data_IF_360414441548
#
_entry.id   IF_360414441548
#
_cell.length_a   1.000
_cell.length_b   1.000
_cell.length_c   1.000
_cell.angle_alpha   90.00
_cell.angle_beta   90.00
_cell.angle_gamma   90.00
#
_symmetry.space_group_name_H-M   'P 1'
#
loop_
_entity.id
_entity.type
_entity.pdbx_description
1 polymer ?
#
# COMPACT_ATOMS: atom_id res chain seq x y z
N UNK A 1 -66.50 10.28 25.57
CA UNK A 1 -65.50 10.04 24.43
C UNK A 1 -65.37 10.55 23.65
N UNK A 2 -64.57 11.62 23.16
CA UNK A 2 -65.17 12.72 21.71
C UNK A 2 -63.93 12.29 21.05
N UNK A 3 -64.46 12.11 20.04
CA UNK A 3 -63.88 12.71 18.87
C UNK A 3 -63.58 13.62 18.49
N UNK A 4 -62.88 13.89 17.82
CA UNK A 4 -62.35 14.87 16.19
C UNK A 4 -61.51 14.96 15.60
N UNK A 5 -61.96 14.66 14.22
CA UNK A 5 -60.84 14.97 12.85
C UNK A 5 -61.98 15.77 12.09
N UNK A 6 -61.32 16.96 11.77
CA UNK A 6 -60.86 17.92 10.90
C UNK A 6 -60.05 19.51 10.70
N UNK A 7 -59.17 19.46 10.11
CA UNK A 7 -58.19 20.29 9.51
C UNK A 7 -58.95 22.03 8.85
N UNK A 8 -58.53 22.61 8.94
CA UNK A 8 -56.44 23.36 8.55
C UNK A 8 -56.63 24.54 9.23
N UNK A 9 -55.39 24.76 9.19
CA UNK A 9 -55.04 26.87 9.53
C UNK A 9 -53.47 26.18 8.57
N UNK A 10 -53.50 27.78 7.59
CA UNK A 10 -52.73 27.64 6.49
C UNK A 10 -51.37 27.83 7.23
N UNK A 11 -50.29 28.17 6.10
CA UNK A 11 -48.78 28.49 6.27
C UNK A 11 -48.75 29.29 6.95
N UNK A 12 -47.62 30.20 7.93
CA UNK A 12 -46.60 30.54 7.85
C UNK A 12 -45.31 30.22 7.83
N UNK A 13 -44.03 31.07 6.85
CA UNK A 13 -43.17 30.69 6.55
C UNK A 13 -41.90 30.71 8.65
N UNK A 14 -41.14 29.38 8.39
CA UNK A 14 -39.60 29.35 8.00
C UNK A 14 -39.48 28.12 9.12
N UNK A 15 -38.63 27.54 8.19
CA UNK A 15 -37.83 26.34 8.29
C UNK A 15 -37.15 25.31 9.03
N UNK A 16 -37.44 24.31 9.41
CA UNK A 16 -36.82 23.32 9.44
C UNK A 16 -35.14 23.22 10.35
N UNK A 17 -35.32 23.26 11.52
CA UNK A 17 -34.27 22.56 12.51
C UNK A 17 -34.71 20.66 12.78
N UNK A 18 -34.32 20.44 11.34
CA UNK A 18 -34.09 18.96 11.62
C UNK A 18 -32.99 18.54 12.05
N UNK A 19 -32.56 17.77 13.19
CA UNK A 19 -31.48 17.77 13.41
C UNK A 19 -30.81 16.47 12.77
N UNK A 20 -30.34 16.64 11.51
CA UNK A 20 -29.80 15.65 11.06
C UNK A 20 -28.34 14.90 11.63
N UNK A 21 -28.27 13.95 12.04
CA UNK A 21 -26.80 13.82 12.89
C UNK A 21 -25.70 13.94 12.05
N UNK A 22 -25.25 14.87 11.60
CA UNK A 22 -23.80 14.93 10.89
C UNK A 22 -22.89 14.25 11.86
N UNK A 23 -22.24 13.10 11.28
CA UNK A 23 -20.91 12.51 11.80
C UNK A 23 -19.72 13.65 11.80
N UNK A 24 -19.63 14.28 12.53
CA UNK A 24 -18.86 15.69 12.11
C UNK A 24 -17.11 15.41 11.81
N UNK A 25 -16.66 15.17 10.31
CA UNK A 25 -15.31 15.39 10.31
C UNK A 25 -14.70 16.66 10.69
N UNK A 26 -14.35 15.92 12.17
CA UNK A 26 -14.18 17.26 13.12
C UNK A 26 -12.00 17.30 12.49
N UNK A 27 -12.02 18.39 11.53
CA UNK A 27 -10.68 19.48 11.52
C UNK A 27 -11.14 20.19 10.14
N UNK A 28 -12.29 21.28 10.15
CA UNK A 28 -12.33 22.38 9.19
C UNK A 28 -11.74 23.84 10.01
N UNK A 29 -10.09 23.23 10.58
CA UNK A 29 -9.51 24.75 11.35
C UNK A 29 -8.90 25.30 10.11
N UNK A 30 -9.95 26.24 9.92
CA UNK A 30 -9.63 27.28 8.94
C UNK A 30 -8.60 28.05 8.69
N UNK A 31 -7.55 27.76 8.98
CA UNK A 31 -6.05 28.30 8.83
C UNK A 31 -5.14 27.47 8.06
N UNK A 32 -5.32 26.27 8.45
CA UNK A 32 -4.80 25.42 7.92
C UNK A 32 -5.19 24.85 6.02
N UNK A 33 -4.06 25.21 5.71
CA UNK A 33 -4.50 25.02 3.85
C UNK A 33 -3.88 23.34 3.95
N UNK A 34 -4.72 22.66 2.89
CA UNK A 34 -4.25 21.54 2.35
C UNK A 34 -2.78 21.32 1.57
N UNK A 35 -1.59 20.38 2.62
CA UNK A 35 -0.54 20.74 1.57
C UNK A 35 -0.57 20.00 0.44
N UNK A 36 -0.72 19.08 0.69
CA UNK A 36 -1.21 18.74 -1.06
C UNK A 36 -1.83 19.50 -2.28
N UNK A 37 -2.34 20.78 -1.97
CA UNK A 37 -2.93 21.29 -3.05
C UNK A 37 -1.68 22.45 -3.10
N UNK A 38 -1.24 23.01 -1.93
CA UNK A 38 -0.51 24.17 -2.21
C UNK A 38 0.78 23.77 -2.42
N UNK A 39 1.68 22.72 -1.99
CA UNK A 39 3.10 22.55 -1.98
C UNK A 39 3.77 21.26 -3.80
N UNK A 40 2.28 20.47 -4.11
CA UNK A 40 2.63 20.12 -4.86
C UNK A 40 1.60 20.66 -6.16
N UNK A 41 2.67 20.86 -7.44
CA UNK A 41 1.73 20.70 -8.38
C UNK A 41 1.20 19.56 -9.39
N UNK A 42 0.12 19.30 -10.20
CA UNK A 42 -0.85 18.43 -11.03
C UNK A 42 0.75 17.34 -11.27
N UNK A 43 1.60 17.51 -11.90
CA UNK A 43 2.40 16.91 -12.80
C UNK A 43 3.65 16.27 -11.55
N UNK A 44 3.68 17.17 -10.68
CA UNK A 44 4.24 16.01 -9.77
C UNK A 44 3.77 15.32 -8.86
N UNK A 45 2.70 15.59 -8.58
CA UNK A 45 1.36 14.50 -7.72
C UNK A 45 1.49 13.15 -8.46
N UNK A 46 0.76 13.33 -10.18
CA UNK A 46 1.02 12.57 -11.25
C UNK A 46 3.03 11.69 -11.05
N UNK A 47 3.84 11.97 -10.84
CA UNK A 47 5.03 11.89 -11.21
C UNK A 47 5.38 10.96 -9.83
N UNK A 48 4.57 11.40 -8.78
CA UNK A 48 4.67 10.32 -7.71
C UNK A 48 3.57 8.77 -7.27
N UNK A 49 3.24 9.11 -8.36
CA UNK A 49 1.77 7.81 -8.45
C UNK A 49 2.54 7.17 -9.27
N UNK A 50 2.97 7.77 -10.74
CA UNK A 50 3.52 6.66 -11.96
C UNK A 50 4.84 5.98 -11.28
N UNK A 51 5.88 6.49 -10.58
CA UNK A 51 7.29 6.18 -10.22
C UNK A 51 6.71 5.32 -8.99
N UNK A 52 5.63 5.08 -8.14
CA UNK A 52 5.45 4.11 -7.16
C UNK A 52 4.98 2.85 -7.89
N UNK A 53 4.00 2.95 -8.94
CA UNK A 53 3.84 1.87 -9.34
C UNK A 53 4.74 1.28 -10.36
N UNK A 54 5.94 1.84 -10.48
CA UNK A 54 7.15 1.32 -11.51
C UNK A 54 8.02 0.09 -11.00
N UNK A 55 7.45 0.24 -9.08
CA UNK A 55 8.15 -0.77 -8.13
C UNK A 55 7.56 -2.03 -8.49
N UNK A 56 8.40 -2.89 -8.66
CA UNK A 56 8.41 -4.33 -9.11
C UNK A 56 7.43 -5.18 -7.78
N UNK A 57 8.05 -5.30 -6.68
CA UNK A 57 7.42 -5.33 -4.83
C UNK A 57 8.09 -4.40 -4.17
N UNK A 58 6.92 -3.14 -3.94
CA UNK A 58 6.79 -2.10 -3.09
C UNK A 58 6.90 -2.93 -1.66
N UNK A 59 5.85 -3.75 -1.44
CA UNK A 59 5.68 -4.57 -0.03
C UNK A 59 7.41 -5.05 0.63
N UNK A 60 8.34 -5.89 -0.47
CA UNK A 60 9.78 -6.11 0.35
C UNK A 60 10.15 -4.79 0.19
N UNK A 61 10.34 -4.09 -0.76
CA UNK A 61 11.36 -2.74 -0.89
C UNK A 61 11.10 -2.18 0.47
N UNK A 62 10.45 -1.85 1.08
CA UNK A 62 9.40 -1.04 2.44
C UNK A 62 9.84 -2.45 3.47
N UNK A 63 9.75 -3.43 3.40
CA UNK A 63 9.84 -4.54 3.97
C UNK A 63 11.71 -4.71 4.62
N UNK A 64 12.42 -4.36 3.62
CA UNK A 64 13.41 -4.31 4.01
C UNK A 64 13.99 -2.82 4.35
N UNK A 65 13.87 -1.90 3.90
CA UNK A 65 13.79 -0.24 4.43
C UNK A 65 13.37 -0.77 6.77
N UNK A 66 12.30 -1.19 6.68
CA UNK A 66 11.69 -1.25 7.73
C UNK A 66 13.18 -2.52 9.05
N UNK A 67 13.47 -3.50 8.07
CA UNK A 67 14.69 -4.40 8.67
C UNK A 67 15.70 -3.32 8.89
N UNK A 68 16.64 -2.40 7.54
CA UNK A 68 17.60 -1.70 8.41
C UNK A 68 17.04 -0.48 9.20
N UNK A 69 16.21 -0.25 9.22
CA UNK A 69 15.75 1.02 10.14
C UNK A 69 15.64 0.05 11.57
N UNK A 70 15.27 -0.68 11.88
CA UNK A 70 15.13 -1.44 13.23
C UNK A 70 16.27 -2.48 13.65
N UNK A 71 17.68 -2.37 12.83
CA UNK A 71 18.83 -2.45 12.94
C UNK A 71 19.93 -1.76 13.30
N UNK A 72 19.95 -1.14 12.42
CA UNK A 72 21.01 -0.15 12.01
C UNK A 72 20.74 1.57 12.29
N UNK A 73 19.23 1.89 12.31
CA UNK A 73 19.44 3.37 12.68
C UNK A 73 18.17 4.01 13.78
N UNK A 74 17.36 3.46 13.97
CA UNK A 74 16.86 2.58 15.51
C UNK A 74 16.35 1.61 16.14
N UNK A 75 17.29 1.17 16.55
CA UNK A 75 17.37 -0.27 17.64
C UNK A 75 16.37 -0.53 18.34
N UNK A 76 16.37 0.07 19.20
CA UNK A 76 15.01 0.87 20.20
C UNK A 76 13.62 0.45 19.87
N UNK A 77 13.44 0.10 18.47
CA UNK A 77 12.49 -0.30 17.35
C UNK A 77 12.31 -1.81 17.40
N UNK A 78 13.48 -2.55 18.08
CA UNK A 78 13.45 -4.45 17.74
C UNK A 78 12.32 -4.59 19.28
N UNK A 79 12.28 -3.82 19.99
CA UNK A 79 11.40 -3.59 21.35
C UNK A 79 9.80 -3.40 20.75
N UNK A 80 10.21 -2.70 20.51
CA UNK A 80 8.45 -2.19 19.78
C UNK A 80 7.72 -3.08 18.93
N UNK A 81 8.67 -3.62 18.03
CA UNK A 81 8.20 -4.68 16.98
C UNK A 81 8.53 -6.07 17.61
N UNK A 82 8.86 -6.30 18.78
CA UNK A 82 9.14 -7.44 19.15
C UNK A 82 9.89 -8.03 18.31
N UNK A 83 11.25 -7.98 18.08
CA UNK A 83 12.21 -8.67 17.28
C UNK A 83 13.75 -8.96 17.59
N UNK A 84 14.10 -8.05 19.02
CA UNK A 84 14.60 -8.18 19.86
C UNK A 84 15.65 -9.47 19.13
N UNK A 85 15.47 -10.77 19.35
CA UNK A 85 15.63 -12.26 19.11
C UNK A 85 16.14 -12.68 17.91
N UNK A 86 15.20 -11.47 17.19
CA UNK A 86 14.89 -12.33 15.90
C UNK A 86 15.95 -12.31 15.17
N UNK A 87 16.67 -13.18 14.16
CA UNK A 87 17.27 -12.84 12.85
C UNK A 87 17.25 -12.08 12.38
N UNK A 88 18.03 -11.38 11.46
CA UNK A 88 17.52 -10.35 10.16
C UNK A 88 16.39 -10.99 9.23
N UNK A 89 16.90 -12.28 8.51
CA UNK A 89 16.34 -12.75 7.75
C UNK A 89 15.03 -13.21 8.01
N UNK A 90 14.31 -13.87 9.58
CA UNK A 90 12.93 -13.85 9.71
C UNK A 90 12.39 -12.68 10.26
N UNK A 91 12.74 -11.30 10.66
CA UNK A 91 11.87 -10.03 10.77
C UNK A 91 11.04 -9.59 10.27
N UNK A 92 10.83 -10.13 9.04
CA UNK A 92 9.96 -9.88 8.46
C UNK A 92 8.22 -10.88 8.48
N UNK A 93 8.84 -11.96 9.12
CA UNK A 93 7.80 -13.09 9.69
C UNK A 93 6.87 -12.60 10.60
N UNK A 94 8.01 -11.90 11.72
CA UNK A 94 7.05 -11.45 12.64
C UNK A 94 6.54 -10.53 12.42
N UNK A 95 4.73 -10.70 13.42
CA UNK A 95 3.88 -10.26 13.21
C UNK A 95 3.15 -8.60 13.37
N UNK A 96 4.45 -8.16 14.20
CA UNK A 96 4.56 -6.91 14.26
C UNK A 96 5.32 -6.11 13.62
N UNK A 97 6.68 -6.99 12.86
CA UNK A 97 7.04 -5.86 12.00
C UNK A 97 6.79 -6.26 10.72
N UNK A 98 6.48 -7.33 10.62
CA UNK A 98 6.12 -7.10 8.73
C UNK A 98 4.91 -6.74 8.65
N UNK A 99 3.83 -7.34 9.43
CA UNK A 99 2.35 -6.53 9.74
C UNK A 99 2.72 -4.88 9.36
N UNK A 100 3.39 -4.22 9.99
CA UNK A 100 3.76 -3.00 10.14
C UNK A 100 4.64 -2.27 8.47
N UNK A 101 5.22 -3.16 8.36
CA UNK A 101 6.14 -2.68 6.59
C UNK A 101 4.91 -2.70 5.91
N UNK A 102 3.83 -4.13 5.85
CA UNK A 102 2.96 -4.16 5.12
C UNK A 102 1.71 -3.35 5.04
N UNK A 103 1.48 -2.74 6.17
CA UNK A 103 0.50 -1.61 6.20
C UNK A 103 1.20 -0.03 5.73
N UNK A 104 2.56 -0.15 5.85
CA UNK A 104 3.07 1.07 5.48
C UNK A 104 2.64 1.19 3.86
N UNK A 105 3.41 -0.26 3.23
CA UNK A 105 2.88 -0.10 1.57
C UNK A 105 1.61 0.03 1.17
N UNK A 106 0.79 -0.48 1.54
CA UNK A 106 -0.44 -0.04 1.62
C UNK A 106 -0.82 1.28 1.99
N UNK A 107 -0.44 1.95 2.95
CA UNK A 107 -0.56 3.39 3.16
C UNK A 107 -0.11 3.86 1.81
N UNK A 108 1.15 4.15 1.06
CA UNK A 108 1.70 4.67 0.56
C UNK A 108 0.95 4.17 -1.28
N UNK A 109 0.44 2.89 -1.15
CA UNK A 109 0.12 2.76 -2.55
C UNK A 109 -1.89 3.61 -2.10
N UNK A 110 -2.19 3.86 -1.03
CA UNK A 110 -3.51 4.74 -1.33
C UNK A 110 -3.24 6.15 -1.28
N UNK A 111 -2.26 6.36 -0.46
CA UNK A 111 -1.74 7.95 -0.32
C UNK A 111 -1.43 8.05 -2.37
N UNK A 112 -0.09 7.32 -2.86
CA UNK A 112 -0.22 7.93 -4.47
C UNK A 112 -1.39 7.75 -5.08
N UNK A 113 -2.34 7.13 -4.77
CA UNK A 113 -3.47 6.68 -5.39
C UNK A 113 -4.29 8.16 -5.16
N UNK A 114 -4.20 8.35 -4.40
CA UNK A 114 -5.41 9.77 -4.11
C UNK A 114 -4.82 11.13 -4.18
N UNK A 115 -3.50 10.91 -4.49
CA UNK A 115 -3.00 12.30 -4.84
C UNK A 115 -2.51 12.31 -6.35
N UNK A 116 -2.36 11.30 -6.64
CA UNK A 116 -1.71 11.34 -8.28
C UNK A 116 -2.44 10.94 -9.13
N UNK A 117 -3.66 10.09 -8.60
CA UNK A 117 -4.41 9.67 -9.50
C UNK A 117 -5.73 10.05 -9.87
N UNK A 118 -6.35 9.52 -8.57
CA UNK A 118 -7.93 10.20 -8.53
C UNK A 118 -8.21 11.72 -8.10
N UNK A 119 -7.22 12.55 -7.65
CA UNK A 119 -6.76 14.12 -7.42
C UNK A 119 -7.75 14.04 -5.79
N UNK A 120 -7.94 13.22 -5.01
CA UNK A 120 -9.02 13.13 -3.88
C UNK A 120 -7.96 14.18 -2.93
N UNK A 121 -7.32 15.09 -2.94
CA UNK A 121 -6.59 15.57 -1.97
C UNK A 121 -7.24 15.68 -0.55
N UNK A 122 -8.32 16.05 -0.16
CA UNK A 122 -8.70 16.13 0.82
C UNK A 122 -8.89 14.73 1.36
N UNK A 123 -9.52 13.71 0.57
CA UNK A 123 -8.95 12.19 1.47
C UNK A 123 -7.46 11.64 1.66
N UNK A 124 -6.37 12.48 1.07
CA UNK A 124 -5.01 12.08 0.63
C UNK A 124 -4.89 12.85 2.64
N UNK A 125 -5.47 13.68 2.92
CA UNK A 125 -5.10 14.97 4.03
C UNK A 125 -5.77 14.33 4.91
N UNK A 126 -7.19 13.98 5.17
CA UNK A 126 -7.69 13.07 6.29
C UNK A 126 -6.70 11.30 6.52
N UNK A 127 -6.42 11.08 5.28
CA UNK A 127 -5.78 9.58 5.66
C UNK A 127 -4.33 9.76 6.42
N UNK A 128 -3.45 10.79 6.07
CA UNK A 128 -2.26 11.39 6.49
C UNK A 128 -2.57 11.41 8.41
N UNK A 129 -3.53 12.82 8.33
CA UNK A 129 -4.09 12.87 9.96
C UNK A 129 -4.22 11.96 10.36
N UNK A 130 -5.42 10.99 9.85
CA UNK A 130 -6.23 9.49 10.99
C UNK A 130 -4.47 8.67 10.92
N UNK A 131 -3.91 8.09 10.59
CA UNK A 131 -2.63 7.75 10.67
C UNK A 131 -1.59 8.20 11.50
N UNK A 132 -1.70 9.86 11.97
CA UNK A 132 -1.06 10.58 12.77
C UNK A 132 -1.36 10.52 14.40
N UNK A 133 -2.97 10.29 14.04
CA UNK A 133 -3.62 10.17 15.41
C UNK A 133 -3.85 8.47 15.93
N UNK A 134 -3.70 7.90 14.67
CA UNK A 134 -3.12 6.41 15.82
C UNK A 134 -1.83 5.82 16.25
N UNK A 135 -0.84 7.26 15.57
CA UNK A 135 0.64 6.72 16.46
C UNK A 135 1.05 7.87 17.42
N UNK A 136 -0.09 8.53 17.48
CA UNK A 136 0.04 9.51 18.42
C UNK A 136 -0.05 8.46 20.09
N UNK A 137 -1.54 7.46 19.99
CA UNK A 137 -2.03 6.39 20.54
C UNK A 137 -0.55 5.78 21.37
N UNK A 138 0.64 5.38 20.17
CA UNK A 138 1.83 4.45 20.84
C UNK A 138 2.22 4.98 21.64
N UNK A 139 2.45 4.32 22.82
CA UNK A 139 2.80 4.61 23.94
C UNK A 139 4.43 5.15 23.66
N UNK A 140 5.37 4.16 23.03
CA UNK A 140 6.69 4.70 22.94
C UNK A 140 6.61 6.24 21.92
N UNK A 141 5.86 6.25 20.70
CA UNK A 141 5.64 7.35 20.04
C UNK A 141 5.33 9.38 21.19
N UNK A 142 4.55 8.49 22.08
CA UNK A 142 3.55 9.32 22.62
C UNK A 142 4.79 9.96 23.65
N UNK A 143 5.51 9.03 24.38
CA UNK A 143 6.58 9.79 25.31
C UNK A 143 7.69 10.59 24.88
N UNK A 144 8.63 9.23 23.59
CA UNK A 144 9.78 9.74 22.63
C UNK A 144 9.78 10.44 21.54
N UNK A 145 8.48 11.00 20.68
CA UNK A 145 8.48 11.80 19.51
C UNK A 145 8.91 13.02 20.34
N UNK A 146 9.77 13.58 19.61
CA UNK A 146 10.46 15.02 19.62
C UNK A 146 11.63 14.99 21.05
N UNK A 147 11.56 13.79 21.58
CA UNK A 147 12.68 13.94 22.57
C UNK A 147 13.92 13.99 22.05
N UNK A 148 14.98 15.47 22.71
CA UNK A 148 16.06 15.14 21.93
C UNK A 148 16.37 15.44 20.92
N UNK A 149 15.25 16.17 19.90
CA UNK A 149 15.20 16.28 18.78
C UNK A 149 14.91 15.33 17.78
N UNK A 150 14.51 14.25 18.04
CA UNK A 150 14.37 12.60 17.14
C UNK A 150 13.13 13.27 16.98
N UNK A 151 12.71 13.11 15.73
CA UNK A 151 11.18 12.95 15.51
C UNK A 151 11.51 11.68 14.45
N UNK A 152 10.88 10.76 15.26
CA UNK A 152 10.65 9.31 14.55
C UNK A 152 9.89 8.93 13.20
N UNK A 153 9.25 9.71 13.20
CA UNK A 153 8.01 10.05 11.80
C UNK A 153 9.32 10.29 11.13
N UNK A 154 9.86 11.26 10.80
CA UNK A 154 10.47 11.83 10.51
C UNK A 154 11.85 11.26 9.60
N UNK A 155 12.42 10.55 10.24
CA UNK A 155 13.52 9.47 10.08
C UNK A 155 13.02 8.53 9.34
N UNK A 156 11.95 7.71 9.71
CA UNK A 156 11.65 6.73 8.64
C UNK A 156 10.65 7.42 7.42
N UNK A 157 9.64 8.25 7.45
CA UNK A 157 8.82 9.18 6.19
C UNK A 157 10.32 9.75 5.16
N UNK A 158 10.78 10.63 6.24
CA UNK A 158 12.02 11.56 5.43
C UNK A 158 13.33 11.34 4.46
N UNK A 159 14.18 10.79 5.71
CA UNK A 159 15.19 10.22 5.56
C UNK A 159 15.44 8.62 4.86
N UNK A 160 14.85 7.67 5.82
CA UNK A 160 15.00 6.42 5.05
C UNK A 160 14.20 5.86 3.96
N UNK A 161 13.14 6.16 3.78
CA UNK A 161 12.05 6.17 2.93
C UNK A 161 12.66 6.62 1.44
N UNK A 162 12.73 8.09 1.29
CA UNK A 162 13.80 8.89 0.43
C UNK A 162 14.77 8.24 -0.04
N UNK A 163 15.74 7.99 0.65
CA UNK A 163 17.00 7.24 0.43
C UNK A 163 16.86 5.96 -0.30
N UNK A 164 16.27 5.03 0.05
CA UNK A 164 15.69 3.84 -0.43
C UNK A 164 14.85 3.70 -2.27
N UNK A 165 14.35 4.97 -1.74
CA UNK A 165 13.38 5.35 -2.96
C UNK A 165 14.54 5.98 -4.51
N UNK A 166 15.43 6.60 -3.64
CA UNK A 166 16.56 7.14 -4.94
C UNK A 166 17.47 5.85 -5.12
N UNK A 167 17.86 5.14 -3.89
CA UNK A 167 18.69 3.87 -4.20
C UNK A 167 17.96 2.89 -5.25
N UNK A 168 16.77 2.54 -5.20
CA UNK A 168 15.75 1.73 -6.14
C UNK A 168 16.13 2.98 -7.44
N UNK A 169 15.53 4.32 -7.62
CA UNK A 169 15.16 5.07 -8.74
C UNK A 169 16.57 4.40 -9.47
N UNK A 170 17.49 4.93 -9.24
CA UNK A 170 18.97 4.72 -9.70
C UNK A 170 19.21 3.03 -10.17
N UNK A 171 18.96 2.03 -8.93
CA UNK A 171 18.90 0.59 -10.11
C UNK A 171 18.51 0.63 -11.40
N UNK A 172 16.79 0.80 -11.55
CA UNK A 172 16.10 0.93 -12.53
C UNK A 172 16.77 2.00 -13.44
N UNK A 173 17.55 2.83 -13.41
CA UNK A 173 18.22 3.64 -14.49
C UNK A 173 18.91 3.04 -14.86
N UNK A 174 20.13 2.46 -14.27
CA UNK A 174 20.89 1.53 -14.80
C UNK A 174 20.63 0.08 -15.42
N UNK A 175 19.64 -0.28 -14.89
CA UNK A 175 18.83 -1.69 -15.60
C UNK A 175 18.60 -1.19 -17.08
N UNK A 176 18.09 -0.15 -17.32
CA UNK A 176 17.50 0.28 -18.26
C UNK A 176 18.68 1.10 -19.44
N UNK A 177 19.68 1.64 -18.75
CA UNK A 177 21.18 1.81 -19.99
C UNK A 177 21.62 0.46 -19.85
N UNK A 178 22.06 -0.09 -19.17
CA UNK A 178 22.55 -1.43 -19.55
C UNK A 178 21.95 -2.58 -20.78
N UNK A 179 20.59 -2.33 -20.47
CA UNK A 179 19.09 -2.84 -21.54
C UNK A 179 19.97 -1.69 -23.19
N UNK A 180 20.31 -0.56 -23.15
CA UNK A 180 19.91 0.09 -23.88
C UNK A 180 22.03 0.07 -24.69
N UNK A 181 22.65 -0.11 -23.80
CA UNK A 181 23.97 -0.04 -24.31
C UNK A 181 24.73 -1.63 -24.89
N UNK A 182 23.69 -2.43 -24.52
CA UNK A 182 23.96 -4.55 -24.73
C UNK A 182 22.63 -4.64 -25.05
N UNK A 183 22.02 -4.45 -26.00
CA UNK A 183 20.29 -4.81 -26.30
C UNK A 183 20.55 -6.67 -26.66
N UNK A 184 21.98 -6.53 -27.76
CA UNK A 184 21.76 -8.18 -27.94
C UNK A 184 21.99 -8.96 -26.35
N UNK A 185 22.65 -8.53 -25.71
CA UNK A 185 22.39 -9.15 -24.08
C UNK A 185 21.40 -9.78 -23.70
N UNK A 186 20.23 -8.74 -23.83
CA UNK A 186 19.42 -8.85 -23.20
C UNK A 186 18.43 -10.11 -24.29
N UNK A 187 18.29 -9.88 -25.48
CA UNK A 187 17.84 -10.41 -26.64
C UNK A 187 18.02 -12.06 -25.97
N UNK A 188 19.53 -12.14 -25.97
CA UNK A 188 19.83 -13.71 -25.76
C UNK A 188 19.61 -14.03 -24.65
N UNK A 189 19.69 -12.97 -23.26
CA UNK A 189 19.41 -13.77 -21.92
C UNK A 189 17.49 -14.09 -21.90
N UNK A 190 16.90 -13.45 -22.60
CA UNK A 190 15.24 -13.68 -22.90
C UNK A 190 14.93 -14.95 -23.43
N UNK A 191 15.61 -14.88 -24.55
CA UNK A 191 15.57 -16.66 -25.57
C UNK A 191 16.19 -17.79 -24.41
N UNK A 192 17.57 -17.33 -24.33
CA UNK A 192 17.68 -18.34 -22.75
C UNK A 192 16.43 -18.88 -21.76
N UNK A 193 16.19 -17.93 -21.43
CA UNK A 193 14.99 -17.86 -20.08
C UNK A 193 13.71 -18.85 -20.53
N UNK A 194 13.00 -18.35 -22.45
CA UNK A 194 11.80 -19.11 -22.69
C UNK A 194 12.41 -20.51 -22.96
N UNK A 195 14.03 -20.83 -23.36
CA UNK A 195 14.04 -22.19 -23.62
C UNK A 195 13.91 -23.04 -22.22
N UNK A 196 14.56 -22.47 -21.41
CA UNK A 196 14.31 -23.10 -20.27
C UNK A 196 13.30 -23.25 -19.81
N UNK A 197 12.56 -22.22 -19.58
CA UNK A 197 10.80 -22.34 -19.07
C UNK A 197 10.15 -23.81 -20.66
N UNK A 198 10.28 -23.69 -21.79
CA UNK A 198 9.90 -24.48 -22.10
C UNK A 198 10.12 -25.88 -22.27
N UNK A 199 11.49 -25.90 -21.79
CA UNK A 199 11.84 -27.21 -21.22
C UNK A 199 11.37 -27.72 -19.83
N UNK A 200 11.18 -27.17 -18.77
CA UNK A 200 10.19 -27.37 -18.27
C UNK A 200 8.66 -27.51 -17.98
N UNK A 201 8.59 -27.01 -19.08
CA UNK A 201 7.03 -27.17 -19.51
C UNK A 201 6.82 -28.31 -19.79
N UNK A 202 8.01 -29.16 -20.72
CA UNK A 202 8.16 -30.21 -21.49
C UNK A 202 8.33 -31.76 -20.78
N UNK A 203 9.16 -31.01 -19.39
CA UNK A 203 9.33 -32.25 -18.51
C UNK A 203 8.33 -32.39 -17.71
N UNK A 204 7.29 -31.56 -17.08
CA UNK A 204 5.88 -31.19 -16.04
C UNK A 204 4.87 -31.90 -17.49
N UNK A 205 4.91 -31.65 -18.90
CA UNK A 205 3.80 -32.50 -19.44
C UNK A 205 4.03 -34.45 -19.30
N UNK A 206 5.46 -34.00 -19.74
CA UNK A 206 6.12 -35.63 -19.97
C UNK A 206 5.99 -36.12 -18.41
N UNK A 207 5.69 -35.43 -17.76
CA UNK A 207 5.54 -36.18 -15.92
C UNK A 207 4.07 -36.59 -16.04
N UNK A 208 3.17 -36.14 -16.62
CA UNK A 208 1.47 -36.18 -16.31
C UNK A 208 1.33 -37.75 -16.84
N UNK A 209 0.71 -38.69 -16.09
CA UNK A 209 0.73 -39.90 -16.29
C UNK A 209 -0.54 -39.79 -17.56
N UNK A 210 -0.21 -40.68 -18.96
CA UNK A 210 -0.44 -40.39 -20.22
C UNK A 210 -2.13 -41.55 -19.69
N UNK A 211 -3.02 -40.87 -19.54
CA UNK A 211 -4.41 -41.22 -19.13
C UNK A 211 -4.88 -41.68 -20.61
N UNK A 212 -4.53 -43.08 -20.99
CA UNK A 212 -5.27 -44.02 -22.11
C UNK A 212 -6.57 -43.91 -22.10
N UNK A 213 -7.10 -43.37 -23.11
CA UNK A 213 -8.61 -43.33 -23.49
C UNK A 213 -8.85 -44.55 -23.77
N UNK A 214 -9.66 -45.44 -21.98
CA UNK A 214 -10.28 -46.07 -22.45
C UNK A 214 -11.82 -46.06 -23.13
N UNK A 215 -11.95 -46.45 -24.34
CA UNK A 215 -13.03 -46.67 -25.34
C UNK A 215 -14.54 -46.69 -24.34
N UNK A 216 -14.99 -45.87 -24.00
CA UNK A 216 -16.33 -45.84 -23.36
C UNK A 216 -17.24 -47.21 -24.32
N UNK A 217 -17.46 -48.04 -23.97
CA UNK A 217 -18.22 -48.84 -24.81
C UNK A 217 -19.66 -48.17 -24.31
N UNK A 218 -20.59 -48.16 -25.11
CA UNK A 218 -21.73 -47.25 -25.51
C UNK A 218 -22.78 -49.33 -24.88
N UNK A 219 -23.25 -49.07 -23.52
CA UNK A 219 -24.11 -49.92 -23.24
C UNK A 219 -25.74 -49.62 -23.87
N UNK A 220 -25.86 -50.37 -24.68
CA UNK A 220 -27.55 -49.77 -25.16
C UNK A 220 -28.47 -50.85 -24.99
N UNK A 221 -29.14 -50.23 -24.07
CA UNK A 221 -29.61 -50.54 -22.87
C UNK A 221 -31.29 -51.43 -24.39
N UNK A 222 -31.38 -52.59 -23.78
CA UNK A 222 -32.66 -53.32 -24.61
C UNK A 222 -34.09 -52.94 -24.46
N UNK A 223 -34.88 -53.02 -25.65
CA UNK A 223 -36.65 -52.97 -24.91
C UNK A 223 -37.14 -54.03 -24.63
N UNK A 224 -36.65 -54.69 -23.48
CA UNK A 224 -38.47 -55.21 -22.87
C UNK A 224 -39.02 -55.11 -22.10
#
# INVERSE_FOLDING_TARGET
>A
MGSSLCAPRQLDNNNNNKSRIITSSSCLSNEQSNPFETSFSKKERSCLRTTFQRLSDPKEIIGQIFVDIVNDVCPEFKRIFGVERAPKAAMLKMPKLGGHASRMADFIEQMTLMIGFTENLAGAWQLVRKTGRLHAKVPFLEQNQNQLERNYIAIVCTSQMNEAFELERQKCLNADNQKTLAPHQHVEEAERKKRINAERANELEASLPQIQKQKEEELFEDPF
#
